data_IF_616334466571
#
_entry.id   IF_616334466571
#
_cell.length_a   1.000
_cell.length_b   1.000
_cell.length_c   1.000
_cell.angle_alpha   90.00
_cell.angle_beta   90.00
_cell.angle_gamma   90.00
#
_symmetry.space_group_name_H-M   'P 1'
#
loop_
_entity.id
_entity.type
_entity.pdbx_description
1 polymer ?
#
# COMPACT_ATOMS: atom_id res chain seq x y z
N UNK A 1 6.49 8.36 8.11
CA UNK A 1 6.54 8.60 6.85
C UNK A 1 5.43 9.04 5.95
N UNK A 2 4.82 10.37 5.19
CA UNK A 2 4.11 10.72 4.25
C UNK A 2 5.12 10.84 2.87
N UNK A 3 4.74 10.04 2.05
CA UNK A 3 5.11 10.33 0.84
C UNK A 3 3.34 10.50 -0.62
N UNK A 4 3.65 12.16 -1.40
CA UNK A 4 1.97 11.82 -2.41
C UNK A 4 0.61 12.12 -1.15
N UNK A 5 1.05 12.86 0.22
CA UNK A 5 -0.16 12.65 0.88
C UNK A 5 -0.81 11.27 1.63
N UNK A 6 -0.04 10.27 1.33
CA UNK A 6 0.04 8.85 1.67
C UNK A 6 0.99 8.24 2.83
N UNK A 7 0.16 8.04 4.43
CA UNK A 7 0.95 7.37 5.47
C UNK A 7 1.40 6.42 4.82
N UNK A 8 2.76 6.43 5.50
CA UNK A 8 3.59 4.66 4.53
C UNK A 8 3.60 4.17 5.97
N UNK A 9 2.72 3.08 6.39
CA UNK A 9 2.84 2.36 7.19
C UNK A 9 4.49 1.34 7.24
N UNK A 10 5.38 0.90 8.39
CA UNK A 10 6.50 -0.14 8.02
C UNK A 10 7.16 0.53 7.22
N UNK A 11 7.74 1.14 6.76
CA UNK A 11 8.64 2.01 5.57
C UNK A 11 9.70 2.89 6.64
N UNK A 12 10.91 2.19 6.25
CA UNK A 12 11.98 2.80 6.57
C UNK A 12 12.97 3.74 6.04
N UNK A 13 12.88 3.73 4.43
CA UNK A 13 13.07 4.58 3.71
C UNK A 13 12.60 4.51 2.09
N UNK A 14 12.79 5.33 1.52
CA UNK A 14 12.41 5.12 -0.19
C UNK A 14 13.30 4.46 -1.43
N UNK A 15 13.07 4.15 -1.88
CA UNK A 15 14.55 3.74 -2.87
C UNK A 15 13.93 3.81 -4.57
N UNK A 16 14.91 5.21 -4.72
CA UNK A 16 14.21 5.85 -6.11
C UNK A 16 14.75 4.84 -7.22
N UNK A 17 13.95 4.36 -8.04
CA UNK A 17 13.88 3.90 -9.48
C UNK A 17 13.59 4.10 -10.20
N UNK A 18 13.99 4.13 -11.73
CA UNK A 18 13.93 4.53 -12.89
C UNK A 18 12.61 5.20 -13.46
N UNK A 19 11.11 4.28 -13.08
CA UNK A 19 9.92 5.16 -12.56
C UNK A 19 9.01 4.60 -11.94
N UNK A 20 10.31 5.04 -10.41
CA UNK A 20 8.81 4.80 -9.12
C UNK A 20 9.67 4.52 -8.24
N UNK A 21 8.98 4.36 -7.06
CA UNK A 21 9.81 3.83 -5.98
C UNK A 21 10.12 2.45 -5.14
N UNK A 22 10.60 2.16 -4.50
CA UNK A 22 10.67 0.96 -4.15
C UNK A 22 10.48 1.59 -2.12
N UNK A 23 9.39 1.21 -1.15
CA UNK A 23 9.28 1.14 -0.50
C UNK A 23 9.66 -0.16 0.52
N UNK A 24 10.90 0.03 1.10
CA UNK A 24 11.76 -0.43 2.01
C UNK A 24 11.50 -0.44 3.32
N UNK A 25 11.15 -1.55 4.15
CA UNK A 25 10.72 -1.67 5.55
C UNK A 25 12.74 -1.72 6.42
N UNK A 26 13.73 -2.10 5.66
CA UNK A 26 14.91 -2.24 6.26
C UNK A 26 15.99 -1.25 5.21
N UNK A 27 16.44 -0.11 5.76
CA UNK A 27 17.33 0.64 5.54
C UNK A 27 18.02 0.31 4.33
N UNK A 28 18.47 0.84 3.37
CA UNK A 28 19.44 0.00 2.22
C UNK A 28 20.64 0.00 2.33
N UNK A 29 21.13 0.68 3.34
CA UNK A 29 22.66 0.61 4.20
C UNK A 29 22.97 -0.52 4.82
N UNK A 30 21.76 -1.45 5.55
CA UNK A 30 21.74 -2.26 6.75
C UNK A 30 21.55 -3.89 5.33
N UNK A 31 20.58 -3.61 4.54
CA UNK A 31 19.94 -4.52 3.98
C UNK A 31 21.33 -4.90 3.24
N UNK A 32 22.31 -4.15 2.30
CA UNK A 32 23.65 -4.34 1.90
C UNK A 32 24.59 -4.68 2.45
N UNK A 33 24.25 -5.12 3.54
CA UNK A 33 25.18 -5.40 4.62
C UNK A 33 25.58 -6.85 5.09
N UNK A 34 23.98 -7.38 4.56
CA UNK A 34 24.05 -9.27 4.62
C UNK A 34 24.27 -9.68 3.37
N UNK A 35 23.96 -10.90 3.71
CA UNK A 35 24.48 -11.84 2.54
C UNK A 35 23.30 -11.89 1.19
N UNK A 36 23.02 -12.33 0.18
CA UNK A 36 22.45 -12.09 -1.23
C UNK A 36 20.83 -12.42 -0.44
N UNK A 37 20.79 -13.87 -0.21
CA UNK A 37 19.84 -14.41 0.29
C UNK A 37 18.53 -13.40 1.40
N UNK A 38 18.96 -13.02 1.86
CA UNK A 38 18.79 -12.16 3.32
C UNK A 38 18.36 -10.50 2.58
N UNK A 39 19.39 -9.91 1.18
CA UNK A 39 19.30 -8.73 0.63
C UNK A 39 17.84 -8.74 0.05
N UNK A 40 17.62 -10.38 -0.51
CA UNK A 40 16.33 -10.38 -1.85
C UNK A 40 15.28 -10.73 -0.96
N UNK A 41 15.20 -11.06 -0.09
CA UNK A 41 13.64 -10.90 1.38
C UNK A 41 13.88 -9.70 2.00
N UNK A 42 15.04 -9.07 2.38
CA UNK A 42 14.68 -7.50 3.34
C UNK A 42 13.84 -6.43 2.16
N UNK A 43 14.00 -6.29 0.66
CA UNK A 43 13.81 -5.56 0.30
C UNK A 43 11.38 -5.84 -0.29
N UNK A 44 11.44 -7.27 -0.18
CA UNK A 44 9.90 -7.21 -0.03
C UNK A 44 9.46 -6.74 0.64
N UNK A 45 8.06 -6.44 0.64
CA UNK A 45 7.24 -5.22 1.24
C UNK A 45 6.32 -5.76 2.28
N UNK A 46 6.91 -7.16 2.88
CA UNK A 46 5.57 -7.93 3.83
C UNK A 46 5.25 -6.69 5.35
N UNK A 47 4.33 -6.40 4.67
CA UNK A 47 3.43 -5.58 6.14
C UNK A 47 3.57 -4.32 5.91
N UNK A 48 4.06 -3.73 4.60
CA UNK A 48 4.00 -2.50 4.34
C UNK A 48 2.86 -2.18 3.76
N UNK A 49 2.50 -0.64 4.17
CA UNK A 49 0.45 -0.34 4.03
C UNK A 49 0.68 1.24 3.84
N UNK A 50 0.11 1.38 2.82
CA UNK A 50 -0.37 3.00 2.31
C UNK A 50 -1.85 3.10 3.03
N UNK A 51 -1.72 3.80 4.05
CA UNK A 51 -2.40 4.61 4.64
C UNK A 51 -2.95 5.77 4.52
N UNK A 52 -4.69 6.07 4.49
CA UNK A 52 -4.97 7.75 3.82
C UNK A 52 -6.56 7.04 4.06
N UNK A 53 -7.05 8.47 4.59
CA UNK A 53 -8.80 8.69 4.63
C UNK A 53 -8.67 9.61 3.06
N UNK A 54 -9.37 8.13 2.09
CA UNK A 54 -10.13 8.65 0.99
C UNK A 54 -10.85 9.64 0.92
N UNK A 55 -10.49 11.00 0.82
CA UNK A 55 -12.02 12.14 0.12
C UNK A 55 -12.01 12.55 -1.04
N UNK A 56 -11.49 11.83 -1.71
CA UNK A 56 -12.29 11.70 -3.57
C UNK A 56 -12.94 10.57 -3.59
N UNK A 57 -13.03 10.52 -4.85
CA UNK A 57 -14.23 9.33 -5.46
C UNK A 57 -13.44 7.88 -5.61
N UNK A 58 -12.32 8.33 -5.78
CA UNK A 58 -11.52 7.24 -5.88
C UNK A 58 -10.05 7.38 -5.82
N UNK A 59 -8.76 6.78 -5.34
CA UNK A 59 -7.79 6.88 -5.37
C UNK A 59 -7.25 5.85 -6.23
N UNK A 60 -6.08 5.99 -7.32
CA UNK A 60 -5.53 5.18 -8.05
C UNK A 60 -4.10 5.10 -7.99
N UNK A 61 -3.40 3.89 -7.97
CA UNK A 61 -2.08 3.49 -7.41
C UNK A 61 -1.52 2.77 -8.24
N UNK A 62 -0.85 3.52 -9.29
CA UNK A 62 0.25 2.75 -10.28
C UNK A 62 1.23 1.58 -9.75
N UNK A 63 1.49 0.38 -9.80
CA UNK A 63 2.58 -0.33 -9.89
C UNK A 63 2.77 -1.57 -10.29
N UNK A 64 4.15 -2.30 -9.83
CA UNK A 64 4.65 -3.54 -10.65
C UNK A 64 5.13 -4.14 -9.54
N UNK A 65 5.15 -5.57 -9.82
CA UNK A 65 6.76 -6.11 -9.07
C UNK A 65 7.72 -6.48 -10.02
N UNK A 66 8.89 -6.29 -9.74
CA UNK A 66 10.26 -6.84 -10.64
C UNK A 66 10.29 -8.20 -11.07
N UNK A 67 9.19 -9.23 -10.24
CA UNK A 67 9.84 -10.47 -10.31
C UNK A 67 8.37 -11.30 -11.40
N UNK A 68 8.86 -12.03 -12.14
CA UNK A 68 7.30 -12.96 -12.87
C UNK A 68 6.62 -13.44 -11.92
N UNK A 69 5.49 -13.57 -12.50
CA UNK A 69 4.13 -14.11 -11.60
C UNK A 69 2.98 -13.25 -11.06
N UNK A 70 2.19 -13.81 -10.33
CA UNK A 70 0.69 -12.72 -10.06
C UNK A 70 1.04 -12.85 -8.44
N UNK A 71 1.07 -11.53 -8.24
CA UNK A 71 1.29 -11.58 -6.58
C UNK A 71 -0.39 -10.36 -5.76
N UNK A 72 -0.62 -11.28 -4.65
CA UNK A 72 -2.20 -10.82 -4.38
C UNK A 72 -1.33 -9.35 -3.39
N UNK A 73 -2.39 -8.08 -3.32
CA UNK A 73 -2.29 -7.08 -2.21
C UNK A 73 -3.94 -7.18 -2.14
N UNK A 74 -3.95 -6.26 -0.84
CA UNK A 74 -5.29 -6.37 -0.24
C UNK A 74 -5.62 -5.03 0.52
N UNK A 75 -6.82 -4.50 -0.02
CA UNK A 75 -7.53 -3.22 0.39
C UNK A 75 -8.23 -3.29 1.66
N UNK A 76 -8.40 -2.74 2.95
CA UNK A 76 -8.96 -3.00 3.98
C UNK A 76 -9.37 -1.15 4.14
N UNK A 77 -11.05 -1.26 4.92
CA UNK A 77 -11.12 -0.05 4.90
C UNK A 77 -12.41 0.05 6.57
N UNK A 78 -11.99 0.92 7.20
CA UNK A 78 -12.31 1.02 8.33
C UNK A 78 -12.73 -0.75 9.32
N UNK A 79 -11.68 -1.16 9.43
CA UNK A 79 -11.21 -2.66 9.59
C UNK A 79 -11.72 -3.90 8.71
N UNK A 80 -12.43 -3.51 7.76
CA UNK A 80 -12.86 -5.03 7.05
C UNK A 80 -11.88 -4.65 5.72
N UNK A 81 -12.18 -6.16 5.28
CA UNK A 81 -11.53 -6.52 3.92
C UNK A 81 -12.37 -6.41 2.83
N UNK A 82 -11.97 -5.22 1.94
CA UNK A 82 -13.20 -4.94 1.04
C UNK A 82 -12.69 -5.02 -0.47
N UNK A 83 -11.62 -5.23 -0.81
CA UNK A 83 -11.19 -5.93 -2.00
C UNK A 83 -9.68 -6.49 -1.83
N UNK A 84 -9.39 -7.05 -3.31
CA UNK A 84 -8.47 -7.84 -3.25
C UNK A 84 -7.51 -7.93 -4.66
N UNK A 85 -6.22 -7.72 -5.00
CA UNK A 85 -5.90 -6.82 -6.22
C UNK A 85 -4.66 -7.85 -6.71
N UNK A 86 -4.22 -7.83 -8.07
CA UNK A 86 -3.59 -8.50 -8.16
C UNK A 86 -2.14 -7.55 -9.03
N UNK A 87 -0.76 -8.08 -9.11
CA UNK A 87 0.05 -7.60 -9.52
C UNK A 87 1.16 -7.99 -10.15
N UNK A 88 1.31 -7.96 -11.49
CA UNK A 88 2.17 -8.57 -11.91
C UNK A 88 3.46 -7.80 -12.63
N UNK A 89 4.36 -8.32 -13.23
CA UNK A 89 5.55 -7.87 -13.84
C UNK A 89 5.48 -6.43 -14.53
N UNK A 90 4.16 -6.48 -15.05
CA UNK A 90 3.91 -5.51 -15.80
C UNK A 90 2.77 -4.31 -15.16
N UNK A 91 2.68 -3.24 -15.52
CA UNK A 91 2.54 -1.78 -14.76
C UNK A 91 0.75 -2.39 -15.10
N UNK A 92 0.33 -2.06 -13.59
CA UNK A 92 -1.35 -1.90 -13.05
C UNK A 92 -1.28 -1.21 -12.34
N UNK A 93 -2.48 -0.52 -12.23
CA UNK A 93 -3.59 0.19 -11.92
C UNK A 93 -4.62 -0.23 -10.89
N UNK A 94 -4.19 0.03 -9.79
CA UNK A 94 -5.29 -0.38 -8.56
C UNK A 94 -6.09 1.47 -8.28
N UNK A 95 -7.33 0.80 -8.04
CA UNK A 95 -8.60 1.49 -7.90
C UNK A 95 -8.81 1.18 -6.57
N UNK A 96 -8.83 2.23 -5.86
CA UNK A 96 -9.56 2.11 -4.47
C UNK A 96 -10.82 2.87 -4.58
N UNK A 97 -11.94 2.84 -4.20
CA UNK A 97 -13.14 3.01 -3.87
C UNK A 97 -13.69 3.15 -2.48
N UNK A 98 -14.50 3.37 -2.41
CA UNK A 98 -15.37 3.17 -0.42
C UNK A 98 -16.78 2.79 -1.39
N UNK A 99 -16.70 1.39 -1.04
CA UNK A 99 -18.09 0.72 -0.95
C UNK A 99 -19.91 1.70 0.35
N UNK A 100 -20.57 1.30 -0.35
CA UNK A 100 -21.70 1.89 0.01
C UNK A 100 -21.89 1.74 1.66
N UNK A 101 -21.54 0.13 2.21
CA UNK A 101 -21.34 -0.25 3.37
C UNK A 101 -19.95 0.46 4.32
N UNK A 102 -19.47 0.74 3.55
CA UNK A 102 -18.56 1.66 4.33
C UNK A 102 -18.60 2.76 4.96
N UNK A 103 -19.24 4.21 3.50
CA UNK A 103 -20.07 5.10 3.50
C UNK A 103 -20.95 5.22 4.82
N UNK A 104 -22.07 4.28 4.52
CA UNK A 104 -22.73 4.14 5.66
C UNK A 104 -22.16 3.69 7.32
N UNK A 105 -21.18 2.83 7.55
CA UNK A 105 -20.14 3.06 8.61
C UNK A 105 -19.18 4.48 9.01
N UNK A 106 -19.08 4.62 8.43
CA UNK A 106 -18.11 5.89 8.94
C UNK A 106 -19.34 7.31 8.63
N UNK A 107 -20.98 7.00 8.59
CA UNK A 107 -22.06 7.94 8.91
C UNK A 107 -22.25 7.51 10.23
N UNK A 108 -22.44 6.39 10.79
CA UNK A 108 -22.85 5.77 12.13
C UNK A 108 -21.44 5.69 13.19
N UNK A 109 -20.42 5.95 12.48
CA UNK A 109 -19.12 6.53 13.75
C UNK A 109 -19.13 7.49 14.24
N UNK A 110 -19.83 8.80 13.51
CA UNK A 110 -19.75 10.60 13.85
C UNK A 110 -20.98 10.30 14.73
N UNK A 111 -21.78 9.69 14.72
CA UNK A 111 -23.08 9.56 16.31
C UNK A 111 -22.39 8.53 17.20
N UNK A 112 -21.55 7.20 17.02
CA UNK A 112 -21.15 6.53 18.20
C UNK A 112 -20.04 6.26 17.77
N UNK A 113 -19.41 6.29 19.00
CA UNK A 113 -17.82 5.71 19.19
C UNK A 113 -17.69 4.28 18.39
N UNK A 114 -16.80 4.09 17.29
CA UNK A 114 -15.99 2.73 17.22
C UNK A 114 -14.72 2.48 17.61
N UNK A 115 -14.33 1.22 17.86
CA UNK A 115 -13.09 1.01 18.40
C UNK A 115 -11.86 0.47 17.47
N UNK A 116 -12.01 1.51 15.74
CA UNK A 116 -11.40 1.78 14.52
C UNK A 116 -11.58 2.68 14.12
N UNK A 117 -10.59 3.40 13.22
CA UNK A 117 -11.31 4.47 12.39
C UNK A 117 -11.82 4.20 11.33
N UNK A 118 -13.22 4.06 11.28
CA UNK A 118 -14.12 3.97 10.22
C UNK A 118 -13.71 4.58 8.27
N UNK A 119 -13.10 5.70 8.77
CA UNK A 119 -12.50 6.25 7.66
C UNK A 119 -11.14 5.91 6.77
N UNK A 120 -10.63 4.86 7.50
CA UNK A 120 -8.47 4.58 7.59
C UNK A 120 -9.10 3.72 6.05
N UNK A 121 -8.43 4.18 5.16
CA UNK A 121 -8.39 3.28 4.20
C UNK A 121 -6.69 2.31 4.41
N UNK A 122 -6.13 0.90 4.06
CA UNK A 122 -4.93 0.41 4.06
C UNK A 122 -4.83 -0.55 3.00
N UNK A 123 -3.93 -0.27 2.66
CA UNK A 123 -3.52 -0.85 0.96
C UNK A 123 -2.37 -1.86 1.46
N UNK A 124 -2.40 -2.88 1.35
CA UNK A 124 -1.60 -3.80 2.10
C UNK A 124 -0.63 -4.30 0.08
N UNK A 125 0.48 -4.03 0.57
CA UNK A 125 1.05 -4.19 -0.70
C UNK A 125 1.34 -5.98 -0.65
N UNK A 126 1.66 -6.37 -1.61
CA UNK A 126 2.10 -7.82 -2.40
C UNK A 126 3.53 -8.29 -1.41
N UNK A 127 4.04 -9.18 -0.54
CA UNK A 127 4.34 -9.89 0.32
C UNK A 127 5.35 -10.30 -0.70
N UNK A 128 5.74 -11.35 -1.50
CA UNK A 128 6.46 -12.23 -2.03
C UNK A 128 7.55 -11.37 -3.08
N UNK A 129 7.14 -10.44 -3.37
CA UNK A 129 8.18 -9.72 -4.40
C UNK A 129 8.54 -8.35 -4.22
N UNK A 130 9.53 -7.82 -5.02
CA UNK A 130 9.46 -6.52 -4.86
C UNK A 130 8.42 -5.35 -5.50
N UNK A 131 8.19 -4.91 -4.89
CA UNK A 131 6.76 -3.92 -5.46
C UNK A 131 7.58 -2.73 -5.34
N UNK A 132 6.99 -1.92 -7.22
CA UNK A 132 7.42 -0.58 -7.45
C UNK A 132 6.34 0.06 -7.68
N UNK A 133 6.15 0.86 -6.71
CA UNK A 133 4.89 2.25 -6.64
C UNK A 133 5.12 3.30 -7.93
N UNK A 134 4.67 3.12 -9.11
CA UNK A 134 4.82 4.52 -9.93
C UNK A 134 4.23 5.32 -9.79
N UNK A 135 3.41 5.75 -8.83
CA UNK A 135 2.16 7.18 -8.88
C UNK A 135 1.08 6.56 -7.80
N UNK A 136 1.01 7.84 -7.46
CA UNK A 136 -0.42 7.94 -6.27
C UNK A 136 -1.37 8.98 -6.71
N UNK A 137 -2.46 8.69 -6.83
CA UNK A 137 -3.25 9.86 -7.60
C UNK A 137 -4.54 9.90 -6.58
N UNK A 138 -5.18 10.97 -6.18
CA UNK A 138 -5.91 11.14 -5.07
C UNK A 138 -6.08 12.18 -4.43
N UNK A 139 -7.27 12.55 -3.59
CA UNK A 139 -7.10 13.63 -2.47
C UNK A 139 -7.68 12.59 -1.15
N UNK A 140 -6.20 12.90 -0.12
CA UNK A 140 -6.14 12.59 0.99
C UNK A 140 -5.80 13.45 2.31
#
# INVERSE_FOLDING_TARGET
>A
MVYKGVWLHNVAELLDVEDGVILTRVPDRLRMAVNPVVQSMAIQPAGVELRFNLKSKEARIGMRCKEEGIFVGEVYQGDFLVDSFFVSNRDSEVVVSTPVKIEKLKELSRKERMPFDAGLTRVILPYRATCVIKNIEGEF
#
